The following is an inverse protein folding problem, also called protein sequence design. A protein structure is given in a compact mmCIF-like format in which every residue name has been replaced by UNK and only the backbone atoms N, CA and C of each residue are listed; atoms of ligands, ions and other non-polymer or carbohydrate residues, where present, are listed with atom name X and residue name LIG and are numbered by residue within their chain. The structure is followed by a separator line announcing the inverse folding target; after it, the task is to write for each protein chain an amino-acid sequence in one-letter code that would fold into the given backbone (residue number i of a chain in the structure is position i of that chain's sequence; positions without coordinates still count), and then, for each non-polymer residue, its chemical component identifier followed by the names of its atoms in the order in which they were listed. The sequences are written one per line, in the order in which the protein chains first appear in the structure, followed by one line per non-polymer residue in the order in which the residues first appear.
data_IF_488709104321
#
_entry.id   IF_488709104321
#
_cell.length_a   1.000
_cell.length_b   1.000
_cell.length_c   1.000
_cell.angle_alpha   90.00
_cell.angle_beta   90.00
_cell.angle_gamma   90.00
#
_symmetry.space_group_name_H-M   'P 1'
#
loop_
_entity.id
_entity.type
_entity.pdbx_description
1 polymer ?
#
# COMPACT_ATOMS: atom_id res chain seq x y z
N UNK A 1 6.99 21.00 11.16
CA UNK A 1 6.70 19.98 9.93
C UNK A 1 5.19 20.39 9.36
N UNK A 2 5.74 21.07 8.06
CA UNK A 2 5.08 21.67 6.73
C UNK A 2 4.34 20.80 6.21
N UNK A 3 2.75 19.90 6.51
CA UNK A 3 2.94 18.94 5.88
C UNK A 3 1.71 19.23 4.23
N UNK A 4 1.44 20.60 4.18
CA UNK A 4 1.35 21.29 2.79
C UNK A 4 2.33 21.06 1.83
N UNK A 5 3.89 21.30 2.46
CA UNK A 5 4.91 21.58 1.61
C UNK A 5 4.99 20.28 1.30
N UNK A 6 4.81 19.15 1.82
CA UNK A 6 5.49 17.77 1.39
C UNK A 6 4.04 17.20 0.71
N UNK A 7 3.00 17.88 0.40
CA UNK A 7 1.62 17.35 -0.41
C UNK A 7 1.78 18.10 -1.41
N UNK A 8 2.49 19.03 -2.16
CA UNK A 8 3.10 19.88 -2.55
C UNK A 8 4.08 18.79 -3.88
N UNK A 9 4.85 19.02 -2.57
CA UNK A 9 6.26 18.00 -3.43
C UNK A 9 5.61 16.79 -4.21
N UNK A 10 4.86 15.87 -3.18
CA UNK A 10 4.23 14.60 -4.11
C UNK A 10 3.23 14.84 -4.89
N UNK A 11 2.29 16.09 -5.07
CA UNK A 11 1.65 16.50 -6.58
C UNK A 11 3.06 16.47 -7.44
N UNK A 12 4.19 17.03 -7.29
CA UNK A 12 4.79 17.26 -8.56
C UNK A 12 6.34 15.74 -8.53
N UNK A 13 6.21 14.88 -7.56
CA UNK A 13 6.42 13.56 -8.34
C UNK A 13 6.07 13.05 -9.09
N UNK A 14 4.60 13.54 -8.77
CA UNK A 14 3.67 12.55 -9.38
C UNK A 14 3.35 12.86 -11.41
N UNK A 15 3.38 14.32 -10.90
CA UNK A 15 3.73 14.73 -12.54
C UNK A 15 4.85 14.72 -13.27
N UNK A 16 6.39 14.77 -12.71
CA UNK A 16 7.36 14.21 -13.19
C UNK A 16 7.34 12.93 -13.49
N UNK A 17 6.57 11.52 -12.78
CA UNK A 17 6.97 10.38 -13.09
C UNK A 17 5.64 10.11 -14.64
N UNK A 18 4.91 11.33 -14.17
CA UNK A 18 3.90 10.57 -15.83
C UNK A 18 3.97 11.37 -16.62
N UNK A 19 5.13 12.07 -16.70
CA UNK A 19 6.19 13.04 -18.02
C UNK A 19 6.97 12.14 -18.36
N UNK A 20 7.50 10.68 -17.38
CA UNK A 20 8.67 10.11 -17.96
C UNK A 20 9.85 10.73 -17.25
N UNK A 21 9.69 12.29 -16.79
CA UNK A 21 10.73 12.71 -16.37
C UNK A 21 11.54 12.15 -15.04
N UNK A 22 12.13 11.19 -14.90
CA UNK A 22 12.55 10.01 -14.56
C UNK A 22 14.27 11.11 -13.58
N UNK A 23 15.10 11.07 -14.56
CA UNK A 23 16.29 11.71 -13.39
C UNK A 23 15.78 12.97 -12.56
N UNK A 24 14.48 14.30 -12.71
CA UNK A 24 14.39 15.02 -12.67
C UNK A 24 13.22 14.55 -10.87
N UNK A 25 12.28 13.44 -11.42
CA UNK A 25 12.37 12.49 -10.26
C UNK A 25 12.74 12.02 -9.29
N UNK A 26 13.64 11.69 -9.18
CA UNK A 26 15.04 10.71 -8.30
C UNK A 26 15.54 11.82 -7.76
N UNK A 27 16.20 13.31 -8.30
CA UNK A 27 16.31 14.24 -7.82
C UNK A 27 15.93 14.73 -6.62
N UNK A 28 14.33 14.66 -6.96
CA UNK A 28 13.06 15.61 -6.11
C UNK A 28 13.42 14.63 -4.60
N UNK A 29 13.43 13.13 -5.09
CA UNK A 29 12.74 12.22 -3.57
C UNK A 29 13.98 12.11 -3.36
N UNK A 30 15.43 12.27 -3.36
CA UNK A 30 16.37 12.00 -3.00
C UNK A 30 16.42 13.73 -1.93
N UNK A 31 16.19 14.80 -2.22
CA UNK A 31 16.22 15.56 -1.53
C UNK A 31 14.66 15.59 -0.79
N UNK A 32 13.82 14.61 -0.72
CA UNK A 32 12.89 14.66 -0.11
C UNK A 32 13.15 14.02 1.12
N UNK A 33 13.66 12.50 0.88
CA UNK A 33 14.51 11.71 1.75
C UNK A 33 15.81 12.34 2.80
N UNK A 34 16.19 13.94 1.94
CA UNK A 34 16.84 14.12 3.45
C UNK A 34 16.25 14.48 4.88
N UNK A 35 14.86 15.36 4.06
CA UNK A 35 14.01 15.34 5.56
C UNK A 35 13.11 14.87 5.74
N UNK A 36 12.89 13.34 5.06
CA UNK A 36 11.81 12.35 5.15
C UNK A 36 11.93 11.10 5.34
N UNK A 37 13.66 10.49 6.05
CA UNK A 37 14.31 9.37 5.60
C UNK A 37 13.40 8.44 5.91
N UNK A 38 12.44 8.14 6.66
CA UNK A 38 11.38 6.71 6.94
C UNK A 38 10.41 7.08 6.17
N UNK A 39 9.95 7.89 5.32
CA UNK A 39 8.84 8.02 4.37
C UNK A 39 8.47 6.76 3.87
N UNK A 40 7.76 5.86 3.98
CA UNK A 40 7.34 4.96 3.47
C UNK A 40 6.66 5.29 1.90
N UNK A 41 6.26 6.11 1.96
CA UNK A 41 5.72 6.74 0.29
C UNK A 41 6.90 7.21 -0.44
N UNK A 42 8.44 7.57 0.40
CA UNK A 42 8.75 7.99 -0.91
C UNK A 42 10.13 7.29 -0.83
N UNK A 43 10.33 5.98 -0.22
CA UNK A 43 10.81 4.68 -0.01
C UNK A 43 10.45 4.16 -1.48
N UNK A 44 9.36 3.74 -1.67
CA UNK A 44 8.62 3.15 -2.40
C UNK A 44 8.67 3.85 -4.15
N UNK A 45 8.36 5.48 -4.17
CA UNK A 45 8.95 6.09 -5.06
C UNK A 45 10.30 6.17 -5.85
N UNK A 46 10.95 6.03 -4.59
CA UNK A 46 12.55 5.94 -5.37
C UNK A 46 12.69 4.82 -5.63
N UNK A 47 12.47 3.50 -5.59
CA UNK A 47 12.62 2.31 -5.92
C UNK A 47 11.69 2.14 -7.19
N UNK A 48 10.69 2.66 -7.89
CA UNK A 48 10.17 2.67 -8.57
C UNK A 48 10.69 3.67 -9.91
N UNK A 49 11.02 4.92 -9.38
CA UNK A 49 12.03 5.69 -9.66
C UNK A 49 13.24 5.42 -10.73
N UNK A 50 13.88 4.45 -9.78
CA UNK A 50 15.36 3.65 -9.94
C UNK A 50 15.24 2.49 -11.13
N UNK A 51 13.95 2.09 -11.44
CA UNK A 51 13.61 0.72 -12.41
C UNK A 51 12.97 1.43 -13.17
N UNK A 52 13.05 2.51 -13.27
CA UNK A 52 12.62 2.88 -14.55
C UNK A 52 13.94 4.48 -15.19
N UNK A 53 15.00 4.39 -14.56
CA UNK A 53 15.33 5.22 -15.16
C UNK A 53 16.77 4.07 -16.10
N UNK A 54 17.24 4.74 -16.97
CA UNK A 54 18.26 4.56 -18.14
C UNK A 54 19.34 4.01 -17.96
N UNK A 55 19.81 2.80 -17.64
CA UNK A 55 20.86 2.62 -16.77
C UNK A 55 22.38 2.81 -17.85
N UNK A 56 22.25 4.12 -18.91
CA UNK A 56 23.22 4.74 -19.68
C UNK A 56 23.92 5.76 -19.17
N UNK A 57 23.77 6.15 -17.58
CA UNK A 57 24.28 7.12 -16.86
C UNK A 57 24.95 6.32 -15.61
N UNK A 58 26.34 7.18 -15.85
CA UNK A 58 27.12 6.65 -14.67
C UNK A 58 26.85 6.67 -12.94
N UNK A 59 26.36 7.75 -13.29
CA UNK A 59 25.05 8.39 -12.02
C UNK A 59 23.85 7.60 -11.89
N UNK A 60 23.80 6.99 -12.12
CA UNK A 60 22.20 6.34 -11.78
C UNK A 60 22.53 5.29 -10.78
N UNK A 61 21.69 5.21 -9.56
CA UNK A 61 21.42 4.45 -8.51
C UNK A 61 21.40 2.90 -9.13
N UNK A 62 21.43 1.64 -8.60
CA UNK A 62 21.50 0.27 -8.94
C UNK A 62 20.42 -0.10 -9.09
N UNK A 63 20.16 -1.33 -9.10
CA UNK A 63 18.77 -2.02 -9.10
C UNK A 63 18.43 -2.57 -7.60
N UNK A 64 20.08 -2.73 -6.84
CA UNK A 64 19.98 -3.05 -5.06
C UNK A 64 19.73 -2.29 -4.80
N UNK A 65 19.92 -0.45 -4.61
CA UNK A 65 19.60 0.55 -4.39
C UNK A 65 17.80 0.50 -4.13
N UNK A 66 17.16 0.11 -5.38
CA UNK A 66 15.76 0.29 -5.14
C UNK A 66 15.55 -1.27 -4.63
N UNK A 67 15.89 -2.06 -4.23
CA UNK A 67 15.55 -3.16 -3.54
C UNK A 67 15.76 -3.01 -2.19
N UNK A 68 16.42 -2.47 -1.63
CA UNK A 68 16.50 -2.01 -0.78
C UNK A 68 15.68 -0.85 0.19
N UNK A 69 15.80 0.03 -0.43
CA UNK A 69 14.85 1.20 -0.32
C UNK A 69 13.29 1.03 -0.15
N UNK A 70 12.81 -0.47 -1.04
CA UNK A 70 11.96 -1.48 -0.59
C UNK A 70 11.65 -2.33 0.10
N UNK A 71 12.72 -3.18 1.00
CA UNK A 71 12.85 -3.53 2.17
C UNK A 71 12.79 -2.96 3.43
N UNK A 72 13.30 -1.24 3.21
CA UNK A 72 13.56 -0.44 4.26
C UNK A 72 11.78 -0.35 4.22
N UNK A 73 11.13 0.61 3.27
CA UNK A 73 9.97 1.03 3.40
C UNK A 73 8.92 -0.78 3.98
N UNK A 74 9.12 -1.76 3.55
CA UNK A 74 8.22 -2.63 4.18
C UNK A 74 8.93 -2.90 5.93
N UNK A 75 10.05 -2.95 6.03
CA UNK A 75 10.00 -3.56 7.24
C UNK A 75 9.89 -1.91 8.28
N UNK A 76 9.38 -0.47 7.82
CA UNK A 76 8.61 0.75 8.37
C UNK A 76 7.46 0.69 8.80
N UNK A 77 6.80 -0.26 7.26
CA UNK A 77 5.21 -0.66 7.94
C UNK A 77 5.29 -2.15 7.12
N UNK A 78 5.40 -3.17 7.65
CA UNK A 78 4.89 -4.44 7.60
C UNK A 78 3.88 -4.65 7.06
N UNK A 79 2.24 -4.24 7.08
CA UNK A 79 1.32 -3.84 7.18
C UNK A 79 0.61 -3.06 5.79
N UNK A 80 1.77 -2.49 5.38
CA UNK A 80 1.50 -1.79 4.12
C UNK A 80 1.48 -2.63 3.25
N UNK A 81 0.80 -2.49 1.94
CA UNK A 81 0.60 -3.48 0.93
C UNK A 81 1.60 -3.27 -0.13
N UNK A 82 1.68 -1.65 -0.61
CA UNK A 82 2.44 -1.08 -1.51
C UNK A 82 4.24 -1.50 -1.62
N UNK A 83 4.68 -1.51 -0.57
CA UNK A 83 5.99 -2.31 -0.26
C UNK A 83 6.12 -3.77 -0.74
N UNK A 84 5.09 -4.21 -0.52
CA UNK A 84 4.67 -5.89 -0.81
C UNK A 84 4.87 -6.11 -2.03
N UNK A 85 3.73 -5.15 -2.49
CA UNK A 85 3.37 -5.35 -4.18
C UNK A 85 4.51 -5.33 -5.15
N UNK A 86 5.54 -4.20 -4.69
CA UNK A 86 6.43 -3.84 -5.49
C UNK A 86 8.11 -4.86 -5.28
N UNK A 87 7.89 -5.29 -3.78
CA UNK A 87 8.85 -6.38 -3.61
C UNK A 87 8.31 -7.49 -4.57
N UNK A 88 7.61 -7.59 -4.67
CA UNK A 88 6.76 -9.34 -5.53
C UNK A 88 7.10 -8.95 -7.15
N UNK A 89 6.90 -7.26 -7.79
CA UNK A 89 7.08 -7.30 -9.26
C UNK A 89 9.06 -6.64 -9.54
N UNK A 90 9.40 -6.81 -8.30
CA UNK A 90 11.20 -6.53 -8.49
C UNK A 90 11.48 -7.65 -8.70
N UNK A 91 11.26 -9.16 -7.60
CA UNK A 91 11.68 -10.50 -7.42
C UNK A 91 11.10 -10.79 -8.93
N UNK A 92 10.22 -10.35 -9.26
CA UNK A 92 9.55 -11.30 -10.95
C UNK A 92 10.22 -10.74 -11.93
N UNK A 93 10.48 -9.42 -12.09
CA UNK A 93 10.59 -8.61 -13.40
C UNK A 93 12.17 -8.31 -13.47
N UNK A 94 12.90 -8.13 -12.28
CA UNK A 94 13.78 -7.75 -12.54
C UNK A 94 15.27 -8.83 -11.76
N UNK A 95 14.58 -9.49 -10.73
CA UNK A 95 15.54 -10.85 -10.07
C UNK A 95 15.25 -12.21 -11.27
N UNK A 96 13.84 -12.60 -11.67
CA UNK A 96 13.29 -13.76 -12.32
C UNK A 96 13.22 -14.65 -11.35
N UNK A 97 13.15 -14.40 -10.16
CA UNK A 97 12.59 -14.79 -8.97
C UNK A 97 11.30 -15.06 -8.62
N UNK A 98 10.58 -15.85 -9.27
CA UNK A 98 8.76 -16.15 -9.60
C UNK A 98 8.39 -16.92 -7.95
N UNK A 99 9.12 -17.59 -7.07
CA UNK A 99 9.18 -17.91 -5.95
C UNK A 99 9.27 -16.96 -4.57
N UNK A 100 9.91 -16.17 -4.92
CA UNK A 100 10.23 -15.00 -3.85
C UNK A 100 9.18 -13.82 -4.39
N UNK A 101 8.58 -13.69 -5.43
CA UNK A 101 7.52 -12.69 -5.53
C UNK A 101 6.27 -13.34 -5.35
N UNK A 102 5.81 -14.59 -5.50
CA UNK A 102 4.85 -14.69 -5.05
C UNK A 102 4.57 -14.56 -3.63
N UNK A 103 5.50 -14.86 -2.81
CA UNK A 103 5.70 -14.70 -1.18
C UNK A 103 5.10 -13.32 -1.10
N UNK A 104 5.99 -12.12 -1.38
CA UNK A 104 5.44 -10.87 -1.32
C UNK A 104 3.88 -10.48 -2.08
N UNK A 105 3.53 -10.93 -3.07
CA UNK A 105 1.99 -11.32 -3.30
C UNK A 105 1.05 -11.25 -1.75
N UNK A 106 1.74 -12.95 -1.43
CA UNK A 106 0.59 -13.10 -0.52
C UNK A 106 0.60 -12.80 0.88
N UNK A 107 1.64 -11.83 1.13
CA UNK A 107 1.74 -11.04 2.32
C UNK A 107 0.77 -9.93 1.60
N UNK A 108 1.41 -9.24 0.73
CA UNK A 108 -0.01 -8.01 0.35
C UNK A 108 -1.28 -8.54 0.28
N UNK A 109 -1.67 -9.81 -0.45
CA UNK A 109 -2.99 -10.05 -0.33
C UNK A 109 -3.40 -10.32 1.07
N UNK A 110 -3.16 -10.56 2.11
CA UNK A 110 -2.80 -11.02 3.19
C UNK A 110 -3.39 -9.28 4.03
N UNK A 111 -2.57 -8.93 3.94
CA UNK A 111 -3.29 -7.33 3.92
C UNK A 111 -4.29 -6.79 4.04
N UNK A 112 -4.28 -6.28 2.94
CA UNK A 112 -5.56 -6.30 2.04
C UNK A 112 -6.43 -6.96 2.39
N UNK A 113 -6.91 -7.99 2.40
CA UNK A 113 -7.88 -8.80 3.14
C UNK A 113 -7.95 -8.46 4.66
N UNK A 114 -6.91 -8.20 5.23
CA UNK A 114 -7.34 -7.39 7.33
C UNK A 114 -7.74 -6.38 6.84
N UNK A 115 -7.42 -5.57 5.78
CA UNK A 115 -7.73 -4.11 6.02
C UNK A 115 -9.35 -3.98 5.33
N UNK A 116 -9.81 -4.95 4.24
CA UNK A 116 -10.82 -4.96 4.33
C UNK A 116 -11.96 -5.64 5.12
N UNK A 117 -11.60 -6.40 5.90
CA UNK A 117 -12.15 -7.32 6.77
C UNK A 117 -12.61 -6.20 7.99
N UNK A 118 -11.86 -5.38 8.82
CA UNK A 118 -12.05 -4.06 9.75
C UNK A 118 -12.46 -2.94 9.01
N UNK A 119 -12.71 -2.78 7.83
CA UNK A 119 -13.17 -1.77 7.08
C UNK A 119 -14.59 -1.93 7.18
N UNK A 120 -15.30 -3.29 6.69
CA UNK A 120 -16.35 -3.76 6.91
C UNK A 120 -16.90 -4.16 8.22
N UNK A 121 -16.64 -4.31 8.85
CA UNK A 121 -16.93 -4.04 10.52
C UNK A 121 -16.95 -3.28 11.21
N UNK A 122 -15.82 -1.85 10.35
CA UNK A 122 -16.33 -0.17 11.15
C UNK A 122 -18.00 -0.10 10.28
N UNK A 123 -17.98 0.18 9.22
CA UNK A 123 -19.21 0.05 8.23
C UNK A 123 -20.07 -0.69 9.05
N UNK A 124 -19.97 -1.62 9.18
CA UNK A 124 -21.72 -2.21 9.83
C UNK A 124 -21.51 -1.84 11.23
N UNK A 125 -20.89 -1.60 11.98
CA UNK A 125 -20.90 -0.72 13.17
C UNK A 125 -21.53 0.53 13.31
N UNK A 126 -21.39 1.18 12.45
CA UNK A 126 -21.52 2.98 11.98
C UNK A 126 -22.62 2.53 11.83
N UNK A 127 -23.19 1.67 10.86
CA UNK A 127 -24.36 1.84 10.46
C UNK A 127 -25.60 1.16 11.45
N UNK A 128 -25.01 0.24 12.23
CA UNK A 128 -26.32 0.02 13.56
C UNK A 128 -26.12 1.21 14.52
N UNK A 129 -25.19 2.16 14.23
CA UNK A 129 -25.01 3.17 15.53
C UNK A 129 -26.11 4.74 15.29
N UNK A 130 -25.53 4.88 13.53
CA UNK A 130 -26.75 5.22 12.35
C UNK A 130 -28.32 5.07 12.79
N UNK A 131 -28.61 3.60 12.98
CA UNK A 131 -30.38 3.09 12.90
C UNK A 131 -29.87 2.72 11.61
N UNK A 132 -29.58 2.65 10.78
CA UNK A 132 -29.49 1.99 9.09
C UNK A 132 -29.38 1.04 8.92
N UNK A 133 -30.33 0.18 9.69
CA UNK A 133 -30.10 -1.30 9.73
C UNK A 133 -30.49 -1.90 8.16
N UNK A 134 -30.88 -1.53 7.22
CA UNK A 134 -30.61 -1.84 5.81
C UNK A 134 -29.56 -2.02 5.53
N UNK A 135 -28.54 -1.18 5.77
CA UNK A 135 -27.23 -0.68 5.12
C UNK A 135 -26.30 -1.70 5.82
N UNK A 136 -26.29 -2.01 7.62
CA UNK A 136 -25.78 -2.86 7.75
C UNK A 136 -25.79 -4.07 7.73
N UNK A 137 -26.95 -4.93 7.38
CA UNK A 137 -27.06 -5.86 6.28
C UNK A 137 -26.80 -5.61 5.12
N UNK A 138 -27.05 -5.01 4.19
CA UNK A 138 -25.98 -5.13 2.83
C UNK A 138 -24.53 -5.36 3.30
N UNK A 139 -23.63 -4.78 4.39
CA UNK A 139 -22.53 -4.87 4.01
C UNK A 139 -22.27 -5.94 4.82
N UNK A 140 -22.67 -6.89 6.05
CA UNK A 140 -22.90 -7.80 6.56
C UNK A 140 -23.20 -9.17 5.48
N UNK A 141 -23.51 -8.58 4.78
CA UNK A 141 -23.85 -10.16 3.23
C UNK A 141 -22.41 -9.48 2.77
N UNK A 142 -22.09 -8.71 2.21
CA UNK A 142 -20.51 -8.37 1.43
C UNK A 142 -19.44 -9.26 2.63
N UNK A 143 -19.54 -8.78 3.42
CA UNK A 143 -18.34 -9.49 4.69
C UNK A 143 -18.25 -10.94 4.76
N UNK A 144 -19.64 -11.65 4.59
CA UNK A 144 -20.04 -13.04 4.84
C UNK A 144 -19.41 -13.88 3.52
N UNK A 145 -19.22 -13.12 2.48
CA UNK A 145 -18.83 -13.50 0.85
C UNK A 145 -17.36 -13.80 1.24
N UNK A 146 -16.46 -12.72 1.86
CA UNK A 146 -15.50 -12.78 1.17
C UNK A 146 -14.63 -13.64 2.72
N UNK A 147 -15.32 -13.33 4.34
CA UNK A 147 -15.07 -14.07 5.30
C UNK A 147 -16.40 -14.83 6.05
N UNK A 148 -16.76 -16.04 5.60
CA UNK A 148 -17.85 -16.76 5.84
C UNK A 148 -17.82 -17.59 7.18
N UNK A 149 -16.50 -17.47 7.83
CA UNK A 149 -16.40 -18.11 8.59
C UNK A 149 -15.58 -17.49 9.72
N UNK A 150 -15.39 -16.18 9.95
CA UNK A 150 -14.90 -14.91 10.74
C UNK A 150 -15.79 -14.88 12.12
N UNK A 151 -15.07 -15.07 13.01
CA UNK A 151 -16.05 -14.77 14.44
C UNK A 151 -16.43 -13.50 14.81
N UNK A 152 -15.75 -12.94 14.56
CA UNK A 152 -16.46 -11.58 14.62
C UNK A 152 -17.59 -10.96 14.00
N UNK A 153 -17.38 -11.12 12.68
CA UNK A 153 -18.57 -11.20 11.68
C UNK A 153 -20.04 -11.88 12.31
N UNK A 154 -19.71 -12.68 12.61
CA UNK A 154 -20.70 -14.03 13.32
C UNK A 154 -20.90 -13.33 14.23
N UNK A 155 -20.54 -12.46 15.53
CA UNK A 155 -21.08 -12.02 16.56
C UNK A 155 -21.65 -10.91 15.73
N UNK A 156 -21.32 -9.68 15.23
CA UNK A 156 -22.26 -8.43 14.79
C UNK A 156 -23.20 -8.84 13.13
N UNK A 157 -23.38 -10.15 13.50
CA UNK A 157 -24.54 -10.78 12.52
C UNK A 157 -25.83 -10.98 13.92
N UNK A 158 -25.30 -11.75 14.50
CA UNK A 158 -26.03 -11.64 16.13
C UNK A 158 -26.68 -10.53 16.11
N UNK A 159 -25.89 -9.67 16.37
CA UNK A 159 -26.17 -8.44 17.17
C UNK A 159 -27.12 -7.67 16.32
N UNK A 160 -26.89 -7.84 14.99
CA UNK A 160 -28.05 -7.26 13.62
C UNK A 160 -29.42 -7.91 13.78
N UNK A 161 -29.86 -8.94 14.66
CA UNK A 161 -30.54 -9.42 14.58
C UNK A 161 -31.59 -9.21 15.31
N UNK A 162 -30.89 -8.52 16.91
CA UNK A 162 -31.48 -7.77 18.34
C UNK A 162 -32.42 -6.90 17.28
N UNK A 163 -32.27 -5.80 16.21
CA UNK A 163 -32.47 -5.02 15.93
C UNK A 163 -34.20 -5.28 14.88
N UNK A 164 -35.02 -6.38 14.96
CA UNK A 164 -36.04 -7.41 14.36
C UNK A 164 -37.20 -7.07 15.05
#
# INVERSE_FOLDING_TARGET
MNIELLKEHLAQLKILHNQKRYAEAFKLVEKLLEDYPYSVELLVKRAKIIQLLDNDHIKTPSLETAKESLEIANSLAPQAIEPCIELGYFEYAINSCPGDAINHFDVARRNAELGLKEALIGQIKCYIDMKKISKARENMEEAKVFFPNDSEIGVLEFELQEYE
#
